data_IF_522430059585
#
_entry.id   IF_522430059585
#
_cell.length_a   1.000
_cell.length_b   1.000
_cell.length_c   1.000
_cell.angle_alpha   90.00
_cell.angle_beta   90.00
_cell.angle_gamma   90.00
#
_symmetry.space_group_name_H-M   'P 1'
#
loop_
_entity.id
_entity.type
_entity.pdbx_description
1 polymer ?
#
# COMPACT_ATOMS: atom_id res chain seq x y z
N UNK A 1 -12.65 -23.85 10.63
CA UNK A 1 -14.28 -23.98 11.09
C UNK A 1 -14.86 -23.54 9.58
N UNK A 2 -15.86 -24.81 9.42
CA UNK A 2 -16.30 -24.78 7.73
C UNK A 2 -18.24 -24.21 8.12
N UNK A 3 -18.04 -23.15 9.51
CA UNK A 3 -19.30 -22.47 9.64
C UNK A 3 -19.11 -21.34 9.33
N UNK A 4 -20.67 -20.78 8.36
CA UNK A 4 -20.91 -19.25 8.02
C UNK A 4 -21.31 -18.92 9.19
N UNK A 5 -20.21 -17.80 9.22
CA UNK A 5 -20.89 -16.42 10.35
C UNK A 5 -21.42 -15.36 9.55
N UNK A 6 -21.83 -14.70 10.64
CA UNK A 6 -23.12 -13.68 9.70
C UNK A 6 -21.88 -12.43 10.67
N UNK A 7 -21.34 -11.23 9.91
CA UNK A 7 -20.95 -10.09 9.61
C UNK A 7 -21.55 -8.88 9.75
N UNK A 8 -22.33 -8.93 8.46
CA UNK A 8 -23.63 -7.89 8.79
C UNK A 8 -24.76 -7.54 7.63
N UNK A 9 -25.77 -7.24 7.68
CA UNK A 9 -26.99 -7.61 6.45
C UNK A 9 -26.76 -8.02 5.40
N UNK A 10 -25.71 -7.47 4.84
CA UNK A 10 -24.80 -7.73 3.36
C UNK A 10 -24.05 -9.05 3.66
N UNK A 11 -23.25 -9.40 4.44
CA UNK A 11 -22.25 -9.91 4.08
C UNK A 11 -21.69 -11.13 5.25
N UNK A 12 -21.91 -12.45 4.74
CA UNK A 12 -21.24 -13.39 5.50
C UNK A 12 -20.07 -14.03 5.24
N UNK A 13 -19.27 -14.64 6.28
CA UNK A 13 -17.92 -15.25 6.12
C UNK A 13 -17.86 -16.23 6.36
N UNK A 14 -17.40 -17.29 5.56
CA UNK A 14 -17.17 -18.89 6.12
C UNK A 14 -15.42 -19.20 6.19
N UNK A 15 -15.01 -19.98 6.59
CA UNK A 15 -13.72 -20.21 6.65
C UNK A 15 -13.33 -21.70 5.71
N UNK A 16 -12.31 -21.84 4.48
CA UNK A 16 -12.33 -22.75 3.74
C UNK A 16 -11.28 -23.53 4.88
N UNK A 17 -11.60 -25.18 4.66
CA UNK A 17 -10.59 -26.01 5.22
C UNK A 17 -9.98 -26.50 4.34
N UNK A 18 -10.09 -26.43 2.70
CA UNK A 18 -9.27 -26.79 2.10
C UNK A 18 -7.81 -25.80 1.64
N UNK A 19 -8.00 -25.31 2.78
CA UNK A 19 -6.52 -24.30 2.04
C UNK A 19 -5.23 -24.71 2.57
N UNK A 20 -4.17 -24.36 1.24
CA UNK A 20 -3.16 -25.18 1.46
C UNK A 20 -2.57 -23.59 1.68
N UNK A 21 -0.83 -24.51 2.56
CA UNK A 21 -0.34 -23.02 2.92
C UNK A 21 0.50 -22.28 1.34
N UNK A 22 0.50 -21.10 1.67
CA UNK A 22 1.19 -20.28 0.50
C UNK A 22 2.56 -20.03 1.24
N UNK A 23 3.50 -20.14 -0.14
CA UNK A 23 4.69 -20.21 0.22
C UNK A 23 5.47 -19.36 -0.87
N UNK A 24 5.80 -18.30 -0.42
CA UNK A 24 6.87 -16.86 -1.12
C UNK A 24 8.52 -17.46 -0.73
N UNK A 25 8.77 -17.17 -2.38
CA UNK A 25 10.22 -16.88 -2.16
C UNK A 25 10.79 -15.84 -2.95
N UNK A 26 12.04 -14.98 -1.83
CA UNK A 26 12.36 -14.27 -2.26
C UNK A 26 13.63 -14.36 -2.88
N UNK A 27 14.04 -13.43 -3.61
CA UNK A 27 15.45 -12.99 -3.91
C UNK A 27 15.66 -11.23 -4.21
N UNK A 28 16.70 -10.97 -3.45
CA UNK A 28 16.50 -9.48 -2.99
C UNK A 28 17.98 -9.19 -3.76
N UNK A 29 18.32 -8.44 -4.31
CA UNK A 29 19.88 -7.48 -4.54
C UNK A 29 19.52 -5.99 -4.08
N UNK A 30 20.48 -5.56 -2.94
CA UNK A 30 20.96 -4.55 -2.32
C UNK A 30 22.24 -3.90 -2.79
N UNK A 31 21.94 -2.46 -3.15
CA UNK A 31 23.48 -1.65 -3.11
C UNK A 31 22.98 -0.70 -2.48
N UNK A 32 24.24 -0.44 -1.52
CA UNK A 32 24.53 1.24 -1.14
C UNK A 32 25.60 2.01 -1.14
N UNK A 33 25.29 2.82 -1.81
CA UNK A 33 27.15 3.57 -1.58
C UNK A 33 26.50 5.49 -1.52
N UNK A 34 27.71 5.68 -0.40
CA UNK A 34 27.02 7.15 0.49
C UNK A 34 25.69 7.27 1.16
N UNK A 35 25.51 8.18 0.05
CA UNK A 35 23.24 8.88 0.37
C UNK A 35 22.54 8.19 -0.84
N UNK A 36 22.82 6.99 -1.49
CA UNK A 36 22.21 6.43 -2.02
C UNK A 36 21.83 4.54 -1.82
N UNK A 37 20.63 4.42 -1.50
CA UNK A 37 20.36 2.71 -1.40
C UNK A 37 19.65 2.26 -2.44
N UNK A 38 19.57 1.22 -2.72
CA UNK A 38 18.66 0.80 -4.03
C UNK A 38 18.70 -1.01 -3.70
N UNK A 39 17.53 -1.28 -3.64
CA UNK A 39 17.14 -2.42 -3.52
C UNK A 39 16.20 -2.89 -4.94
N UNK A 40 16.17 -4.10 -4.63
CA UNK A 40 15.25 -4.78 -6.31
C UNK A 40 15.24 -6.23 -5.60
N UNK A 41 14.09 -6.54 -5.82
CA UNK A 41 13.67 -7.72 -5.03
C UNK A 41 12.33 -8.42 -5.91
N UNK A 42 12.56 -9.50 -6.19
CA UNK A 42 12.13 -10.46 -7.25
C UNK A 42 11.11 -11.97 -6.14
N UNK A 43 9.68 -11.44 -6.35
CA UNK A 43 9.17 -12.75 -5.64
C UNK A 43 8.29 -13.71 -6.01
N UNK A 44 8.86 -14.82 -6.16
CA UNK A 44 7.69 -15.63 -6.66
C UNK A 44 6.78 -16.75 -5.51
N UNK A 45 5.47 -16.46 -5.37
CA UNK A 45 4.65 -16.68 -4.29
C UNK A 45 3.36 -18.11 -4.95
N UNK A 46 3.35 -19.01 -4.41
CA UNK A 46 3.13 -20.33 -4.58
C UNK A 46 1.69 -20.31 -4.09
N UNK A 47 0.67 -20.47 -4.98
CA UNK A 47 -0.50 -20.52 -3.88
C UNK A 47 -1.06 -19.68 -2.76
N UNK A 48 -1.12 -18.57 -3.81
CA UNK A 48 -1.66 -17.19 -2.65
C UNK A 48 -2.80 -17.27 -2.39
N UNK A 49 -2.83 -16.72 -0.98
CA UNK A 49 -4.23 -17.03 -0.39
C UNK A 49 -4.74 -15.52 -0.37
N UNK A 50 -6.03 -15.38 -1.07
CA UNK A 50 -6.69 -14.14 -1.00
C UNK A 50 -8.12 -14.49 -0.79
N UNK A 51 -8.72 -13.25 -0.28
CA UNK A 51 -9.96 -12.83 0.13
C UNK A 51 -10.90 -12.80 -1.42
N UNK A 52 -11.81 -13.77 -1.60
CA UNK A 52 -12.89 -13.65 -2.49
C UNK A 52 -14.29 -13.36 -1.82
N UNK A 53 -15.23 -13.24 -2.95
CA UNK A 53 -16.39 -12.91 -2.67
C UNK A 53 -17.60 -13.48 -3.48
N UNK A 54 -18.93 -14.18 -3.08
CA UNK A 54 -19.22 -14.93 -3.76
C UNK A 54 -20.80 -14.38 -3.52
N UNK A 55 -22.01 -14.88 -4.40
CA UNK A 55 -22.83 -14.48 -4.16
C UNK A 55 -23.66 -16.03 -3.08
N UNK A 56 -23.93 -15.32 -2.31
CA UNK A 56 -24.18 -16.16 -0.92
C UNK A 56 -25.84 -16.98 -1.64
N UNK A 57 -26.02 -18.24 -1.88
CA UNK A 57 -27.20 -19.03 -1.97
C UNK A 57 -27.91 -18.58 -3.05
N UNK A 58 -27.19 -17.87 -4.01
CA UNK A 58 -27.96 -17.35 -5.17
C UNK A 58 -28.39 -16.05 -5.04
N UNK A 59 -28.59 -15.33 -3.66
CA UNK A 59 -29.14 -14.09 -3.64
C UNK A 59 -28.06 -13.21 -4.01
N UNK A 60 -28.16 -12.34 -5.10
CA UNK A 60 -27.44 -11.30 -5.39
C UNK A 60 -27.04 -9.93 -4.91
N UNK A 61 -28.02 -9.79 -3.33
CA UNK A 61 -27.45 -8.80 -2.12
C UNK A 61 -26.45 -8.95 -1.07
N UNK A 62 -26.71 -10.88 -0.64
CA UNK A 62 -25.70 -10.66 -0.08
C UNK A 62 -24.25 -11.66 -0.64
N UNK A 63 -23.24 -11.21 -0.11
CA UNK A 63 -21.88 -11.44 -0.27
C UNK A 63 -21.67 -12.76 0.81
N UNK A 64 -21.04 -14.12 0.16
CA UNK A 64 -20.56 -14.45 0.83
C UNK A 64 -18.88 -14.39 0.96
N UNK A 65 -18.25 -13.87 1.80
CA UNK A 65 -16.33 -13.77 1.99
C UNK A 65 -16.11 -15.09 2.53
N UNK A 66 -14.84 -15.74 1.65
CA UNK A 66 -14.21 -16.92 2.14
C UNK A 66 -12.13 -16.26 1.50
N UNK A 67 -11.31 -16.87 2.41
CA UNK A 67 -10.20 -17.44 2.02
C UNK A 67 -9.88 -18.13 0.69
N UNK A 68 -9.63 -18.16 -0.27
CA UNK A 68 -9.20 -19.34 -1.41
C UNK A 68 -7.56 -19.09 -1.92
N UNK A 69 -7.33 -19.97 -2.36
CA UNK A 69 -5.81 -20.09 -3.08
C UNK A 69 -6.20 -20.07 -4.54
N UNK A 70 -5.47 -18.99 -4.77
CA UNK A 70 -5.01 -18.55 -6.24
C UNK A 70 -3.82 -18.79 -6.94
N UNK A 71 -4.09 -19.28 -8.48
CA UNK A 71 -2.76 -19.49 -9.57
C UNK A 71 -1.51 -18.51 -8.65
N UNK A 72 -0.32 -19.40 -8.35
CA UNK A 72 0.82 -18.66 -8.39
C UNK A 72 1.34 -17.65 -8.95
N UNK A 73 2.15 -16.72 -8.61
CA UNK A 73 2.78 -15.03 -9.38
C UNK A 73 3.96 -14.99 -8.91
N UNK A 74 4.09 -13.77 -9.67
CA UNK A 74 5.32 -12.95 -9.70
C UNK A 74 5.45 -11.44 -9.28
N UNK A 75 6.16 -11.10 -8.53
CA UNK A 75 6.21 -9.91 -7.84
C UNK A 75 7.64 -9.23 -8.56
N UNK A 76 7.66 -7.75 -9.00
CA UNK A 76 9.06 -7.47 -8.69
C UNK A 76 8.90 -5.93 -8.16
N UNK A 77 9.68 -5.55 -6.84
CA UNK A 77 9.83 -4.33 -5.88
C UNK A 77 11.19 -3.68 -6.32
N UNK A 78 11.08 -2.75 -7.03
CA UNK A 78 12.49 -1.81 -6.89
C UNK A 78 11.74 -0.74 -6.09
N UNK A 79 13.26 -0.67 -5.40
CA UNK A 79 12.96 0.99 -4.18
C UNK A 79 14.32 1.40 -4.21
N UNK A 80 14.61 2.87 -4.51
CA UNK A 80 15.62 3.72 -4.47
C UNK A 80 15.67 4.52 -3.40
N UNK A 81 16.43 4.78 -2.86
CA UNK A 81 16.40 6.15 -1.74
C UNK A 81 17.49 6.88 -2.03
N UNK A 82 17.21 8.42 -2.14
CA UNK A 82 18.25 8.95 -1.92
C UNK A 82 18.55 10.55 -1.02
N UNK A 83 19.29 10.18 0.22
CA UNK A 83 19.50 10.95 1.80
C UNK A 83 21.00 11.85 1.69
N UNK A 84 21.11 13.13 0.82
CA UNK A 84 22.49 13.48 0.71
C UNK A 84 22.05 14.98 2.07
N UNK A 85 23.22 15.27 2.58
CA UNK A 85 23.47 16.47 3.49
C UNK A 85 23.91 17.39 2.78
N UNK A 86 22.59 18.41 2.79
CA UNK A 86 23.13 19.88 2.28
C UNK A 86 23.31 21.04 3.27
N UNK A 87 24.66 20.98 4.42
CA UNK A 87 24.51 21.94 5.51
C UNK A 87 22.60 21.85 6.38
N UNK A 88 22.19 22.86 6.41
CA UNK A 88 21.03 22.68 7.41
C UNK A 88 19.97 21.73 6.20
N UNK A 89 19.75 21.11 5.61
CA UNK A 89 19.08 20.81 4.48
C UNK A 89 19.42 19.38 4.19
N UNK A 90 18.55 18.51 4.80
CA UNK A 90 18.70 17.30 4.84
C UNK A 90 17.39 16.42 3.76
N UNK A 91 17.33 16.64 2.53
CA UNK A 91 16.42 15.75 1.92
C UNK A 91 16.31 14.71 1.64
N UNK A 92 15.37 13.81 1.43
CA UNK A 92 15.42 12.45 1.70
C UNK A 92 14.01 12.40 0.43
N UNK A 93 14.35 11.56 -0.71
CA UNK A 93 13.60 11.27 -1.67
C UNK A 93 13.49 10.19 -1.56
N UNK A 94 12.72 8.82 -1.85
CA UNK A 94 12.21 7.52 -1.89
C UNK A 94 11.15 7.16 -3.13
N UNK A 95 11.78 5.98 -3.74
CA UNK A 95 11.04 6.05 -4.94
C UNK A 95 10.92 4.47 -5.22
N UNK A 96 9.74 4.17 -5.10
CA UNK A 96 9.28 2.61 -5.20
C UNK A 96 8.10 2.34 -5.94
N UNK A 97 8.62 0.92 -6.94
CA UNK A 97 7.87 1.05 -8.44
C UNK A 97 7.54 -0.75 -7.77
N UNK A 98 6.35 -1.22 -8.24
CA UNK A 98 5.81 -2.53 -7.59
C UNK A 98 5.24 -2.44 -9.16
N UNK A 99 5.82 -4.19 -9.83
CA UNK A 99 4.89 -4.65 -10.66
C UNK A 99 4.71 -5.91 -10.40
N UNK A 100 3.50 -6.57 -10.33
CA UNK A 100 3.03 -7.80 -10.20
C UNK A 100 2.82 -8.68 -11.63
N UNK A 101 2.64 -10.01 -11.49
CA UNK A 101 1.89 -10.64 -12.68
C UNK A 101 1.36 -11.88 -12.17
N UNK A 102 -0.45 -10.84 -11.65
CA UNK A 102 -1.28 -11.40 -10.54
C UNK A 102 -2.16 -11.75 -11.57
N UNK A 103 -3.03 -12.93 -11.56
CA UNK A 103 -3.84 -13.79 -12.51
C UNK A 103 -4.77 -13.98 -11.47
N UNK A 104 -6.08 -12.95 -11.88
CA UNK A 104 -7.26 -13.18 -11.31
C UNK A 104 -8.82 -13.82 -12.27
N UNK A 105 -9.39 -14.37 -11.88
CA UNK A 105 -10.79 -14.39 -13.11
C UNK A 105 -12.09 -13.58 -12.51
N UNK A 106 -11.71 -12.63 -13.48
CA UNK A 106 -12.46 -11.43 -12.97
C UNK A 106 -13.55 -11.46 -14.48
N UNK A 107 -14.67 -10.60 -13.64
CA UNK A 107 -15.71 -10.88 -15.17
C UNK A 107 -15.15 -10.13 -16.26
N UNK A 108 -14.10 -9.42 -16.76
CA UNK A 108 -13.25 -8.78 -17.58
C UNK A 108 -12.59 -9.63 -18.09
N UNK A 109 -12.13 -10.98 -17.64
CA UNK A 109 -10.69 -11.47 -18.21
C UNK A 109 -9.56 -10.79 -18.06
N UNK A 110 -9.87 -9.64 -17.19
CA UNK A 110 -8.18 -9.24 -17.83
C UNK A 110 -7.00 -9.29 -16.02
N UNK A 111 -5.37 -9.47 -16.82
CA UNK A 111 -4.41 -9.69 -15.77
C UNK A 111 -4.68 -8.31 -14.91
N UNK A 112 -4.24 -8.27 -13.66
CA UNK A 112 -4.08 -7.66 -13.00
C UNK A 112 -2.80 -6.76 -12.78
N UNK A 113 -1.46 -6.29 -13.91
CA UNK A 113 -0.99 -6.36 -13.94
C UNK A 113 -0.22 -4.81 -14.46
N UNK A 114 -1.01 -3.74 -14.26
CA UNK A 114 -0.51 -2.43 -14.35
C UNK A 114 0.45 -2.39 -13.04
N UNK A 115 1.62 -2.00 -13.17
CA UNK A 115 2.49 -0.92 -11.80
C UNK A 115 1.85 -0.26 -11.29
N UNK A 116 2.34 -0.01 -9.96
CA UNK A 116 2.29 1.05 -8.89
C UNK A 116 3.69 1.87 -8.56
N UNK A 117 3.30 3.07 -8.57
CA UNK A 117 4.74 3.42 -7.92
C UNK A 117 4.41 4.69 -6.92
N UNK A 118 5.42 4.58 -5.98
CA UNK A 118 5.27 5.69 -4.83
C UNK A 118 6.10 5.82 -4.96
N UNK A 119 5.91 7.71 -4.59
CA UNK A 119 7.33 8.62 -4.39
C UNK A 119 7.00 9.27 -2.48
N UNK A 120 7.97 9.59 -2.21
CA UNK A 120 7.81 10.05 -1.13
C UNK A 120 9.21 11.05 -1.10
N UNK A 121 9.01 12.61 -1.09
CA UNK A 121 10.15 13.21 -0.49
C UNK A 121 10.00 14.36 0.94
N UNK A 122 10.81 14.19 1.76
CA UNK A 122 11.11 14.51 2.70
C UNK A 122 12.42 15.53 2.83
N UNK A 123 11.45 17.06 3.04
CA UNK A 123 12.83 17.73 3.33
C UNK A 123 13.24 18.18 4.90
N UNK A 124 13.85 18.14 5.71
CA UNK A 124 13.93 18.60 6.56
C UNK A 124 15.43 19.28 6.62
N UNK A 125 14.90 20.86 7.34
CA UNK A 125 15.57 21.68 7.59
C UNK A 125 15.94 21.89 9.14
N UNK A 126 17.01 21.25 9.36
CA UNK A 126 17.65 21.83 10.59
C UNK A 126 18.41 22.87 11.15
N UNK A 127 17.78 23.44 11.57
CA UNK A 127 18.10 25.20 11.86
C UNK A 127 18.59 25.58 13.36
N UNK A 128 19.62 26.32 13.77
CA UNK A 128 19.37 26.41 14.98
C UNK A 128 18.33 26.82 16.14
N UNK A 129 17.55 27.02 15.10
CA UNK A 129 16.33 27.97 16.05
C UNK A 129 15.24 26.74 15.90
N UNK A 130 14.92 25.95 14.93
CA UNK A 130 14.16 24.93 15.51
C UNK A 130 14.25 23.60 13.94
N UNK A 131 13.48 22.94 14.25
CA UNK A 131 13.26 21.94 12.79
C UNK A 131 12.57 21.63 12.41
N UNK A 132 12.39 21.97 10.61
CA UNK A 132 11.19 22.06 9.93
C UNK A 132 11.20 20.61 8.93
N UNK A 133 10.01 20.30 8.58
CA UNK A 133 9.65 19.36 7.50
C UNK A 133 8.54 19.42 6.68
N UNK A 134 8.49 19.33 5.32
CA UNK A 134 8.03 19.15 4.41
C UNK A 134 7.91 17.77 3.87
N UNK A 135 6.91 16.60 4.33
CA UNK A 135 6.94 15.55 3.63
C UNK A 135 5.55 15.56 2.32
N UNK A 136 5.89 15.19 1.04
CA UNK A 136 5.25 14.53 0.02
C UNK A 136 5.36 13.34 0.13
N UNK A 137 3.80 12.90 -0.51
CA UNK A 137 3.80 11.44 -0.60
C UNK A 137 2.94 11.48 -2.21
N UNK A 138 3.25 10.83 -3.32
CA UNK A 138 2.35 10.80 -4.53
C UNK A 138 2.16 9.20 -4.58
N UNK A 139 1.53 8.73 -4.88
CA UNK A 139 0.90 7.35 -5.32
C UNK A 139 0.50 7.26 -6.44
N UNK A 140 0.98 6.14 -7.56
CA UNK A 140 0.13 6.30 -8.57
C UNK A 140 -0.95 5.64 -9.30
N UNK A 141 -1.32 5.31 -10.21
CA UNK A 141 -2.30 4.22 -10.14
C UNK A 141 -2.05 3.14 -10.65
N UNK A 142 -2.54 1.87 -10.14
CA UNK A 142 -2.00 0.35 -10.34
C UNK A 142 -2.77 -0.79 -9.54
N UNK A 143 -2.49 -1.63 -9.49
CA UNK A 143 -2.71 -2.94 -8.97
C UNK A 143 -2.06 -3.20 -7.94
N UNK A 144 -2.19 -3.60 -6.70
CA UNK A 144 -1.48 -4.13 -5.71
C UNK A 144 -2.31 -5.53 -5.02
N UNK A 145 -1.95 -6.81 -5.56
CA UNK A 145 -3.07 -8.02 -5.62
C UNK A 145 -3.87 -7.76 -6.00
N UNK A 146 -4.85 -8.15 -5.40
CA UNK A 146 -6.33 -7.38 -6.07
C UNK A 146 -7.02 -6.41 -6.06
N UNK A 147 -6.28 -5.46 -5.41
CA UNK A 147 -6.58 -4.23 -5.13
C UNK A 147 -6.32 -3.19 -6.50
N UNK A 148 -7.16 -2.40 -6.99
CA UNK A 148 -6.68 -1.47 -8.03
C UNK A 148 -7.04 0.56 -7.12
N UNK A 149 -6.22 0.68 -7.65
CA UNK A 149 -5.73 2.67 -6.84
C UNK A 149 -6.34 2.59 -8.27
N UNK A 150 -7.43 3.69 -8.53
CA UNK A 150 -7.71 3.69 -9.64
C UNK A 150 -7.89 5.51 -9.48
N UNK A 151 -7.63 6.25 -8.82
CA UNK A 151 -7.44 7.54 -8.57
C UNK A 151 -5.89 7.92 -8.27
N UNK A 152 -4.79 8.27 -8.52
CA UNK A 152 -3.51 8.76 -8.35
C UNK A 152 -3.92 9.24 -6.74
N UNK A 153 -2.81 9.13 -5.67
CA UNK A 153 -3.33 10.15 -4.15
C UNK A 153 -1.77 10.90 -4.37
N UNK A 154 -2.36 11.98 -3.40
CA UNK A 154 -1.18 12.63 -3.14
C UNK A 154 -1.40 13.58 -1.71
N UNK A 155 -0.40 13.79 -0.91
CA UNK A 155 -0.68 13.90 0.20
C UNK A 155 0.51 14.96 0.98
N UNK A 156 0.59 16.17 1.34
CA UNK A 156 1.96 16.74 2.26
C UNK A 156 1.47 17.42 3.31
N UNK A 157 2.32 16.72 4.27
CA UNK A 157 2.64 16.75 5.53
C UNK A 157 3.74 17.87 5.71
N UNK A 158 3.02 19.05 7.07
CA UNK A 158 4.05 19.83 7.45
C UNK A 158 4.45 19.47 9.05
N UNK A 159 5.60 19.49 9.46
CA UNK A 159 6.15 19.59 10.78
C UNK A 159 7.12 20.52 11.26
N UNK A 160 7.15 20.67 12.48
CA UNK A 160 7.83 21.82 13.40
C UNK A 160 8.02 20.81 14.40
N UNK A 161 9.58 21.29 15.17
CA UNK A 161 10.09 20.61 16.25
C UNK A 161 11.09 21.03 17.13
N UNK A 162 10.95 21.69 18.01
CA UNK A 162 11.64 22.79 19.07
C UNK A 162 11.91 21.94 20.24
N UNK A 163 13.16 21.97 20.72
CA UNK A 163 13.49 21.74 21.62
C UNK A 163 13.79 23.28 22.39
N UNK A 164 13.51 22.50 24.05
CA UNK A 164 14.12 23.94 25.40
C UNK A 164 14.70 23.29 26.13
N UNK A 165 15.50 24.07 26.70
CA UNK A 165 15.71 23.83 28.13
C UNK A 165 16.90 22.41 27.84
N UNK A 166 17.57 22.08 26.96
CA UNK A 166 18.27 21.01 26.92
C UNK A 166 18.00 19.70 26.60
N UNK A 167 16.91 20.09 25.86
CA UNK A 167 15.66 18.85 25.45
C UNK A 167 14.89 18.64 26.96
N UNK A 168 14.87 19.04 27.85
CA UNK A 168 13.81 18.84 29.09
C UNK A 168 12.56 19.20 28.58
N UNK A 169 12.04 19.85 27.40
CA UNK A 169 10.90 20.37 26.92
C UNK A 169 10.77 20.63 25.61
N UNK A 170 10.03 19.76 25.41
CA UNK A 170 9.71 20.02 23.31
C UNK A 170 8.46 20.41 22.96
N UNK A 171 8.49 21.20 21.94
CA UNK A 171 7.31 21.65 21.55
C UNK A 171 7.22 21.01 19.98
N UNK A 172 6.16 20.23 19.50
CA UNK A 172 5.79 19.48 18.29
C UNK A 172 4.63 20.06 17.90
N UNK A 173 4.52 20.21 16.46
CA UNK A 173 3.58 20.13 15.42
C UNK A 173 3.20 19.58 14.49
N UNK A 174 2.50 19.71 14.08
CA UNK A 174 1.92 18.39 13.51
C UNK A 174 1.15 19.14 12.25
N UNK A 175 1.00 18.93 11.23
CA UNK A 175 -0.22 19.82 9.97
C UNK A 175 -0.32 18.28 8.99
N UNK A 176 -1.18 17.52 9.05
CA UNK A 176 -1.14 16.43 7.65
C UNK A 176 -2.35 17.32 6.90
N UNK A 177 -2.13 16.39 5.67
CA UNK A 177 -2.81 16.35 4.37
C UNK A 177 -3.33 18.28 4.43
N UNK A 178 -1.83 18.89 4.09
CA UNK A 178 -2.26 20.40 4.35
C UNK A 178 -3.44 21.33 3.47
N UNK A 179 -3.50 20.40 2.23
CA UNK A 179 -4.35 20.50 0.62
C UNK A 179 -5.47 20.08 0.67
N UNK A 180 -5.92 18.64 1.60
CA UNK A 180 -6.95 18.23 1.87
C UNK A 180 -6.83 17.08 0.55
N UNK A 181 -5.62 16.63 -0.20
CA UNK A 181 -6.18 15.82 -1.31
C UNK A 181 -5.92 14.17 -0.99
N UNK A 182 -5.75 13.58 0.12
CA UNK A 182 -5.50 12.44 0.48
C UNK A 182 -6.50 11.71 0.53
N UNK A 183 -7.66 11.83 -0.54
CA UNK A 183 -8.44 10.70 -1.16
C UNK A 183 -8.05 9.68 -1.56
N UNK A 184 -8.39 8.69 -1.16
CA UNK A 184 -8.29 7.21 -0.96
C UNK A 184 -8.94 6.33 -1.96
N UNK A 185 -8.89 6.35 -3.26
CA UNK A 185 -10.08 5.38 -4.32
C UNK A 185 -9.18 4.13 -4.58
N UNK A 186 -9.97 3.47 -3.96
CA UNK A 186 -9.32 1.81 -4.55
C UNK A 186 -10.65 0.90 -4.58
N UNK A 187 -10.08 0.20 -5.27
CA UNK A 187 -11.52 -0.69 -5.79
C UNK A 187 -10.72 -2.21 -5.83
N UNK A 188 -11.35 -3.33 -4.81
CA UNK A 188 -11.35 -4.31 -4.85
C UNK A 188 -12.19 -5.40 -5.75
N UNK A 189 -11.01 -6.54 -6.08
CA UNK A 189 -11.23 -7.52 -7.00
C UNK A 189 -11.24 -8.60 -6.80
N UNK A 190 -12.79 -9.32 -6.56
CA UNK A 190 -13.22 -9.94 -5.89
C UNK A 190 -13.98 -10.87 -7.45
N UNK A 191 -13.31 -11.96 -8.04
CA UNK A 191 -13.69 -12.82 -8.84
C UNK A 191 -14.69 -11.80 -9.83
N UNK A 192 -16.12 -11.98 -9.99
CA UNK A 192 -17.12 -12.14 -10.58
C UNK A 192 -17.61 -10.81 -10.15
N UNK A 193 -17.48 -10.27 -8.82
CA UNK A 193 -17.73 -9.22 -7.79
C UNK A 193 -17.19 -7.83 -8.01
N UNK A 194 -17.31 -6.75 -7.39
CA UNK A 194 -16.44 -5.48 -7.58
C UNK A 194 -16.90 -4.73 -6.11
N UNK A 195 -15.64 -4.35 -5.69
CA UNK A 195 -16.18 -3.65 -4.28
C UNK A 195 -15.65 -2.16 -4.51
N UNK A 196 -16.40 -1.04 -3.81
CA UNK A 196 -15.44 0.05 -3.92
C UNK A 196 -15.40 0.38 -2.89
N UNK A 197 -14.10 0.78 -2.19
CA UNK A 197 -14.15 1.86 -1.03
C UNK A 197 -13.58 3.08 -1.28
N UNK A 198 -14.38 3.51 -0.28
CA UNK A 198 -13.88 5.31 -0.16
C UNK A 198 -13.33 5.19 0.94
N UNK A 199 -12.69 6.08 1.22
CA UNK A 199 -12.02 6.29 2.75
C UNK A 199 -12.04 8.05 2.20
N UNK A 200 -12.98 8.99 3.00
CA UNK A 200 -12.28 10.19 2.68
C UNK A 200 -12.15 10.82 3.91
N UNK A 201 -10.66 10.85 4.27
CA UNK A 201 -10.08 11.76 5.16
C UNK A 201 -10.36 12.72 5.45
N UNK A 202 -11.15 13.26 5.97
CA UNK A 202 -11.77 14.88 6.51
C UNK A 202 -11.01 15.09 7.41
#
# INVERSE_FOLDING_TARGET
RSGVQYSNHYTYETGNPFLVSEISRNTSYDLAYKWLTFNLTYEHVSDPIYQTVEMYKDNTTIGLMRMINGKSYNNVTSTLNLQPTFGIWHPMLSAMVEKQWFELETRDGRYLNKPVAMFRFNNTFDTKWAMFSVMMTYITKGYEENHYIYKPMFNTDLSIYKGFLKDCLTFQLYVNDVFGTNDSHIIGKYGKLKETIFDEFS
#
